data_IF_445186741086
#
_entry.id   IF_445186741086
#
_cell.length_a   1.000
_cell.length_b   1.000
_cell.length_c   1.000
_cell.angle_alpha   90.00
_cell.angle_beta   90.00
_cell.angle_gamma   90.00
#
_symmetry.space_group_name_H-M   'P 1'
#
loop_
_entity.id
_entity.type
_entity.pdbx_description
1 polymer ?
#
# COMPACT_ATOMS: atom_id res chain seq x y z
N UNK A 1 -14.45 -2.12 28.45
CA UNK A 1 -13.18 -2.07 28.19
C UNK A 1 -13.01 -1.71 26.60
N UNK A 2 -13.57 -0.29 25.74
CA UNK A 2 -13.27 -0.24 24.23
C UNK A 2 -12.34 0.49 23.26
N UNK A 3 -12.13 -1.24 22.59
CA UNK A 3 -10.56 -1.28 22.25
C UNK A 3 -10.99 -0.63 20.69
N UNK A 4 -10.70 0.66 20.28
CA UNK A 4 -10.48 1.38 19.39
C UNK A 4 -10.22 0.52 17.87
N UNK A 5 -10.93 -0.08 16.76
CA UNK A 5 -10.50 -1.19 16.03
C UNK A 5 -9.69 0.12 14.86
N UNK A 6 -8.88 -0.12 14.85
CA UNK A 6 -8.16 0.39 13.62
C UNK A 6 -8.94 0.32 12.07
N UNK A 7 -8.76 1.25 11.27
CA UNK A 7 -9.61 0.81 9.97
C UNK A 7 -9.34 0.01 9.48
N UNK A 8 -9.89 -0.83 9.03
CA UNK A 8 -9.50 -1.93 7.95
C UNK A 8 -9.59 -1.64 6.58
N UNK A 9 -8.08 -1.30 5.72
CA UNK A 9 -8.12 -1.11 4.85
C UNK A 9 -8.12 -2.67 3.55
N UNK A 10 -9.38 -3.19 3.47
CA UNK A 10 -9.46 -4.38 2.62
C UNK A 10 -9.09 -4.24 0.95
N UNK A 11 -8.66 -5.01 0.54
CA UNK A 11 -8.42 -4.77 -1.09
C UNK A 11 -9.53 -4.15 -1.66
N UNK A 12 -9.72 -3.28 -1.76
CA UNK A 12 -10.66 -2.11 -2.27
C UNK A 12 -9.82 -1.87 -3.69
N UNK A 13 -10.85 -1.41 -4.78
CA UNK A 13 -10.41 -0.70 -6.19
C UNK A 13 -9.75 0.55 -5.38
N UNK A 14 -9.10 0.84 -4.66
CA UNK A 14 -8.62 2.08 -3.77
C UNK A 14 -7.30 2.61 -3.24
N UNK A 15 -6.68 1.12 -3.52
CA UNK A 15 -5.74 1.04 -3.10
C UNK A 15 -4.05 2.40 -3.61
N UNK A 16 -4.52 3.48 -4.41
CA UNK A 16 -3.78 4.53 -4.25
C UNK A 16 -4.45 5.52 -3.45
N UNK A 17 -5.01 5.88 -2.88
CA UNK A 17 -5.50 6.65 -1.98
C UNK A 17 -4.42 6.92 -0.74
N UNK A 18 -4.21 4.95 -0.11
CA UNK A 18 -3.28 5.00 1.25
C UNK A 18 -1.74 5.67 0.51
N UNK A 19 -1.11 5.50 -0.57
CA UNK A 19 -0.03 5.92 -1.37
C UNK A 19 -0.24 7.28 -1.37
N UNK A 20 -0.99 8.13 -1.93
CA UNK A 20 -1.07 9.32 -2.20
C UNK A 20 -0.89 9.90 -0.32
N UNK A 21 -1.56 9.62 0.28
CA UNK A 21 -1.63 9.63 1.59
C UNK A 21 -0.19 9.44 2.14
N UNK A 22 0.40 8.26 2.08
CA UNK A 22 1.75 8.03 2.66
C UNK A 22 2.82 8.83 1.72
N UNK A 23 2.80 9.17 0.47
CA UNK A 23 4.06 10.24 -0.52
C UNK A 23 3.77 11.59 -0.04
N UNK A 24 2.45 12.07 0.38
CA UNK A 24 2.26 13.76 0.93
C UNK A 24 2.90 13.63 2.34
N UNK A 25 2.37 12.27 2.96
CA UNK A 25 3.26 12.61 4.63
C UNK A 25 4.32 12.40 4.72
N UNK A 26 4.99 11.95 4.06
CA UNK A 26 6.43 12.09 4.07
C UNK A 26 7.42 13.49 3.41
N UNK A 27 6.29 13.76 2.46
CA UNK A 27 6.75 15.33 1.55
C UNK A 27 6.75 16.27 3.27
N UNK A 28 5.55 16.63 3.69
CA UNK A 28 5.36 17.08 4.72
C UNK A 28 5.90 16.87 6.23
N UNK A 29 6.39 15.43 5.99
CA UNK A 29 7.06 15.12 7.51
C UNK A 29 8.73 15.86 7.37
N UNK A 30 9.21 15.49 5.76
CA UNK A 30 10.42 16.13 5.85
C UNK A 30 10.71 17.74 5.81
N UNK A 31 9.63 18.23 5.51
CA UNK A 31 9.30 19.56 5.48
C UNK A 31 9.21 20.48 6.72
N UNK A 32 9.48 19.30 7.75
CA UNK A 32 9.58 20.14 9.03
C UNK A 32 7.81 20.75 9.35
N UNK A 33 7.00 20.54 8.33
CA UNK A 33 5.41 21.13 9.02
C UNK A 33 5.04 19.72 9.80
N UNK A 34 4.27 20.95 10.88
CA UNK A 34 3.46 20.45 12.02
C UNK A 34 2.47 19.30 11.29
N UNK A 35 2.57 18.06 12.14
CA UNK A 35 1.19 16.64 11.97
C UNK A 35 0.60 17.14 12.88
N UNK A 36 -0.87 17.53 12.44
CA UNK A 36 -1.94 17.71 13.01
C UNK A 36 -3.14 16.34 13.36
N UNK A 37 -3.01 15.38 12.13
CA UNK A 37 -3.77 13.92 12.36
C UNK A 37 -2.76 13.35 11.50
N UNK A 38 -2.32 12.16 12.05
CA UNK A 38 -1.89 10.93 11.49
C UNK A 38 -2.22 10.08 11.90
N UNK A 39 -2.26 8.85 11.38
CA UNK A 39 -3.47 7.65 11.07
C UNK A 39 -1.97 6.55 10.33
N UNK A 40 -1.61 5.57 11.17
CA UNK A 40 -0.93 4.30 10.49
C UNK A 40 -1.85 3.13 10.14
N UNK A 41 -1.52 2.69 9.31
CA UNK A 41 -1.94 1.18 8.54
C UNK A 41 -2.04 0.28 9.24
N UNK A 42 -3.35 -0.35 9.49
CA UNK A 42 -3.13 -1.73 10.17
C UNK A 42 -1.85 -3.06 10.09
N UNK A 43 -1.46 -3.16 9.01
CA UNK A 43 -0.70 -3.65 8.91
C UNK A 43 0.33 -3.09 7.83
N UNK A 44 1.77 -3.85 8.25
CA UNK A 44 3.10 -2.87 7.27
C UNK A 44 3.49 -2.80 6.34
N UNK A 45 3.54 -2.08 5.44
CA UNK A 45 3.24 -2.17 3.84
C UNK A 45 5.29 -1.94 3.41
N UNK A 46 5.91 -2.98 3.57
CA UNK A 46 7.68 -2.49 3.39
C UNK A 46 7.47 -1.69 2.40
N UNK A 47 7.17 -1.31 1.07
CA UNK A 47 7.50 -0.22 0.65
C UNK A 47 7.86 1.36 0.73
N UNK A 48 6.78 1.39 1.96
CA UNK A 48 6.86 2.78 2.72
C UNK A 48 7.84 2.99 3.61
N UNK A 49 8.94 2.10 3.72
CA UNK A 49 10.06 2.17 4.52
C UNK A 49 11.31 2.18 3.66
N UNK A 50 11.09 2.24 2.25
CA UNK A 50 12.26 2.47 1.66
C UNK A 50 12.94 4.23 1.41
N UNK A 51 14.49 3.72 1.60
CA UNK A 51 14.86 5.21 1.27
C UNK A 51 14.59 5.64 -0.33
N UNK A 52 14.61 6.99 -0.23
CA UNK A 52 15.50 7.85 0.57
C UNK A 52 14.82 8.63 1.84
N UNK A 53 13.44 8.67 1.95
CA UNK A 53 12.68 9.05 2.60
C UNK A 53 11.89 8.30 3.35
N UNK A 54 11.89 7.06 3.41
CA UNK A 54 10.88 6.22 3.90
C UNK A 54 11.93 5.68 5.25
N UNK A 55 10.66 4.83 6.21
CA UNK A 55 11.61 4.43 6.85
C UNK A 55 10.69 2.96 7.56
N UNK A 56 11.51 2.53 8.43
CA UNK A 56 10.37 1.34 9.32
C UNK A 56 9.06 1.62 10.46
N UNK A 57 7.80 1.92 9.79
CA UNK A 57 7.05 2.85 10.84
C UNK A 57 6.26 3.96 10.48
N UNK A 58 6.97 4.70 9.25
CA UNK A 58 6.61 5.55 8.67
C UNK A 58 6.04 5.73 7.43
N UNK A 59 4.31 6.33 7.98
CA UNK A 59 3.42 5.66 6.87
C UNK A 59 2.28 6.93 7.51
N UNK A 60 1.31 6.65 6.80
CA UNK A 60 -0.02 7.58 6.82
C UNK A 60 -1.26 7.17 6.03
N UNK A 61 -1.88 6.77 6.69
CA UNK A 61 -3.59 6.03 5.80
C UNK A 61 -4.57 7.24 6.00
N UNK A 62 -5.16 7.17 5.22
CA UNK A 62 -6.84 7.82 5.05
C UNK A 62 -7.94 6.76 4.88
N UNK A 63 -8.77 6.72 5.18
CA UNK A 63 -10.05 6.05 4.92
C UNK A 63 -11.89 6.51 5.70
N UNK A 64 -12.17 6.59 4.59
CA UNK A 64 -13.54 7.11 4.45
C UNK A 64 -15.08 6.05 4.23
N UNK A 65 -15.40 6.20 5.20
CA UNK A 65 -16.53 4.95 5.60
C UNK A 65 -17.96 5.19 5.71
N UNK A 66 -18.70 4.87 4.30
CA UNK A 66 -19.79 5.27 4.39
C UNK A 66 -21.26 3.92 4.68
N UNK A 67 -22.20 4.79 5.08
CA UNK A 67 -22.79 3.75 5.19
C UNK A 67 -23.80 3.55 3.70
N UNK A 68 -24.94 2.43 3.92
CA UNK A 68 -25.86 2.32 2.54
C UNK A 68 -26.35 3.50 1.88
N UNK A 69 -26.58 4.34 2.97
CA UNK A 69 -27.39 5.60 2.49
C UNK A 69 -26.03 6.48 2.00
N UNK A 70 -25.17 6.32 2.27
CA UNK A 70 -24.00 7.40 1.86
C UNK A 70 -23.73 8.34 2.92
N UNK A 71 -24.11 8.34 3.93
CA UNK A 71 -23.70 9.03 5.25
C UNK A 71 -22.38 8.48 5.62
N UNK A 72 -21.41 9.83 6.24
CA UNK A 72 -20.44 9.24 6.70
C UNK A 72 -20.46 8.38 7.76
N UNK A 73 -19.72 7.83 8.25
CA UNK A 73 -20.04 6.67 9.38
C UNK A 73 -18.60 6.77 10.57
N UNK A 74 -17.42 6.62 9.74
CA UNK A 74 -16.40 6.50 10.07
C UNK A 74 -15.54 7.54 9.01
N UNK A 75 -14.77 8.11 9.60
CA UNK A 75 -13.01 9.26 8.82
C UNK A 75 -12.02 8.59 9.60
N UNK A 76 -10.68 8.67 8.70
CA UNK A 76 -9.15 8.65 9.23
C UNK A 76 -8.76 9.20 7.95
N UNK A 77 -8.54 10.44 8.59
CA UNK A 77 -7.70 11.84 7.62
C UNK A 77 -6.28 12.09 7.99
N UNK A 78 -5.43 12.32 7.29
CA UNK A 78 -3.94 12.95 7.22
C UNK A 78 -4.12 14.44 7.34
N UNK A 79 -3.86 15.30 8.87
CA UNK A 79 -3.95 16.80 8.34
C UNK A 79 -2.44 17.25 8.68
N UNK A 80 -2.57 18.20 8.06
CA UNK A 80 -0.78 18.98 8.72
C UNK A 80 -1.34 20.83 8.93
N UNK A 81 -0.29 20.88 9.56
CA UNK A 81 -0.64 22.58 9.60
C UNK A 81 0.72 23.83 8.56
N UNK A 82 0.25 24.22 7.99
CA UNK A 82 1.08 25.17 7.29
C UNK A 82 1.46 26.09 8.65
N UNK A 83 2.72 26.13 9.30
CA UNK A 83 3.24 26.71 9.50
C UNK A 83 4.47 28.39 10.09
N UNK A 84 4.32 28.52 8.53
CA UNK A 84 5.48 29.43 7.94
C UNK A 84 4.34 30.37 7.67
N UNK A 85 4.83 31.58 7.19
CA UNK A 85 5.06 32.72 7.28
C UNK A 85 4.21 33.09 5.85
N UNK A 86 4.05 32.18 5.25
CA UNK A 86 3.91 32.43 3.48
C UNK A 86 3.17 31.21 2.91
N UNK A 87 2.55 31.50 1.59
CA UNK A 87 1.83 30.21 0.98
C UNK A 87 2.34 29.07 0.87
N UNK A 88 2.27 27.97 0.58
CA UNK A 88 3.10 26.78 0.37
C UNK A 88 2.03 26.52 -0.81
N UNK A 89 2.94 25.65 -2.06
CA UNK A 89 2.91 25.22 -3.28
C UNK A 89 3.11 23.67 -2.96
N UNK A 90 1.83 22.96 -3.46
CA UNK A 90 1.98 21.43 -2.85
C UNK A 90 1.70 20.75 -4.23
N UNK A 91 2.60 20.51 -5.00
CA UNK A 91 2.76 19.73 -6.33
C UNK A 91 2.76 18.14 -6.43
N UNK A 92 1.87 17.57 -6.90
CA UNK A 92 1.60 16.41 -7.31
C UNK A 92 1.96 15.66 -8.69
N UNK A 93 2.82 14.93 -8.94
CA UNK A 93 3.32 14.36 -10.33
C UNK A 93 3.52 12.77 -10.18
N UNK A 94 2.59 12.28 -11.35
CA UNK A 94 3.23 10.81 -11.27
C UNK A 94 3.77 10.42 -12.55
N UNK A 95 4.79 9.98 -12.70
CA UNK A 95 4.86 8.52 -14.00
C UNK A 95 4.41 7.90 -13.95
N UNK A 96 3.71 6.70 -14.90
CA UNK A 96 2.88 5.40 -14.98
C UNK A 96 3.37 4.19 -13.56
N UNK A 97 4.59 4.46 -12.91
CA UNK A 97 5.02 4.16 -11.70
C UNK A 97 5.23 4.07 -10.36
N UNK A 98 5.66 5.81 -10.37
CA UNK A 98 5.73 6.42 -9.24
C UNK A 98 4.78 7.76 -8.81
N UNK A 99 4.49 8.32 -7.76
CA UNK A 99 3.96 9.40 -7.59
C UNK A 99 4.82 9.92 -6.59
N UNK A 100 4.97 11.52 -6.84
CA UNK A 100 6.23 12.54 -6.30
C UNK A 100 5.13 13.36 -5.43
N UNK A 101 5.53 13.90 -4.63
CA UNK A 101 4.93 15.41 -3.84
C UNK A 101 6.33 16.26 -3.63
N UNK A 102 5.98 17.32 -4.23
CA UNK A 102 7.00 18.32 -4.05
C UNK A 102 6.28 19.86 -2.88
N UNK A 103 6.74 20.23 -2.03
CA UNK A 103 6.56 21.18 -1.19
C UNK A 103 7.28 22.31 -1.47
N UNK A 104 6.89 23.44 -2.12
CA UNK A 104 7.67 24.78 -1.98
C UNK A 104 6.91 25.67 -1.26
N UNK A 105 7.95 26.84 -0.88
CA UNK A 105 7.53 27.37 -0.37
C UNK A 105 8.80 28.59 0.20
N UNK A 106 8.44 29.80 0.94
CA UNK A 106 9.49 30.63 1.17
C UNK A 106 10.58 29.77 2.42
N UNK A 107 11.68 30.01 2.36
CA UNK A 107 12.82 29.48 2.84
C UNK A 107 12.88 29.01 4.03
N UNK A 108 12.63 28.18 5.37
CA UNK A 108 12.41 28.90 6.59
C UNK A 108 13.44 28.71 7.13
N UNK A 109 14.58 28.38 6.91
CA UNK A 109 16.46 27.77 7.67
C UNK A 109 15.87 27.03 8.96
N UNK A 110 14.64 25.79 8.60
CA UNK A 110 14.82 24.85 9.41
C UNK A 110 15.65 23.87 8.95
N UNK A 111 15.99 22.93 10.28
CA UNK A 111 16.68 21.87 9.86
C UNK A 111 15.93 20.62 10.46
N UNK A 112 15.70 19.31 9.56
CA UNK A 112 15.02 18.10 10.37
C UNK A 112 16.00 16.93 10.82
N UNK A 113 15.94 17.17 12.03
CA UNK A 113 16.89 15.46 12.22
C UNK A 113 15.94 14.29 12.73
N UNK A 114 16.00 13.17 12.36
CA UNK A 114 15.20 12.06 12.75
C UNK A 114 15.94 10.78 13.20
N UNK A 115 15.90 10.28 14.02
CA UNK A 115 16.27 9.27 15.00
C UNK A 115 15.93 7.60 14.05
N UNK A 116 16.46 7.14 14.58
CA UNK A 116 16.12 5.33 13.79
C UNK A 116 14.91 4.97 14.42
N UNK A 117 14.43 4.30 13.83
CA UNK A 117 13.19 3.65 14.33
C UNK A 117 13.29 2.94 14.96
N UNK A 118 13.02 2.89 16.76
CA UNK A 118 13.02 2.19 17.48
C UNK A 118 11.81 0.76 17.22
N UNK A 119 12.07 -0.02 17.14
CA UNK A 119 11.18 -1.30 17.06
C UNK A 119 10.97 -2.10 18.03
N UNK A 120 9.84 -2.30 18.63
CA UNK A 120 9.39 -3.37 19.87
C UNK A 120 8.03 -4.06 19.22
N UNK A 121 8.26 -5.16 20.52
CA UNK A 121 6.49 -5.68 20.90
C UNK A 121 6.20 -5.99 19.28
N UNK A 122 7.70 -7.20 18.64
CA UNK A 122 7.42 -8.12 17.20
C UNK A 122 6.21 -9.44 17.52
N UNK A 123 5.35 -9.28 16.94
CA UNK A 123 4.79 -10.34 16.80
C UNK A 123 5.01 -10.95 15.28
N UNK A 124 4.98 -12.95 15.68
CA UNK A 124 5.04 -13.55 14.24
C UNK A 124 4.29 -13.57 13.77
N UNK A 125 4.32 -13.24 12.50
CA UNK A 125 3.34 -14.11 11.20
C UNK A 125 3.20 -15.54 11.46
N UNK A 126 1.63 -16.08 11.07
CA UNK A 126 1.33 -17.24 10.76
C UNK A 126 1.49 -17.53 9.21
N UNK A 127 2.69 -18.41 8.81
CA UNK A 127 3.15 -17.82 7.45
C UNK A 127 2.16 -19.29 7.07
N UNK A 128 1.14 -19.95 7.32
CA UNK A 128 0.45 -20.57 6.91
C UNK A 128 -0.74 -20.18 5.71
N UNK A 129 -0.34 -20.44 4.19
CA UNK A 129 -1.34 -19.70 3.16
C UNK A 129 -2.83 -20.20 3.56
N UNK A 130 -3.76 -19.26 3.81
CA UNK A 130 -5.43 -18.77 3.12
C UNK A 130 -5.59 -18.86 2.04
N UNK A 131 -6.35 -19.90 1.88
CA UNK A 131 -6.98 -19.97 0.28
C UNK A 131 -8.18 -19.51 0.05
N UNK A 132 -8.70 -18.52 -0.58
CA UNK A 132 -10.01 -17.55 -0.61
C UNK A 132 -10.84 -17.71 -2.12
N UNK A 133 -11.80 -18.65 -2.60
CA UNK A 133 -12.21 -18.78 -3.85
C UNK A 133 -12.40 -17.36 -4.34
N UNK A 134 -12.03 -17.34 -5.50
CA UNK A 134 -12.76 -15.90 -6.57
C UNK A 134 -13.55 -16.88 -7.56
N UNK A 135 -14.64 -16.73 -7.42
CA UNK A 135 -15.22 -16.97 -9.08
C UNK A 135 -15.19 -16.86 -10.15
N UNK A 136 -14.52 -15.19 -10.13
CA UNK A 136 -14.24 -14.54 -11.54
C UNK A 136 -12.57 -14.59 -11.81
N UNK A 137 -11.81 -15.09 -11.03
CA UNK A 137 -10.70 -15.99 -11.58
C UNK A 137 -10.36 -16.76 -12.83
N UNK A 138 -9.80 -16.99 -13.46
CA UNK A 138 -9.43 -17.97 -14.39
C UNK A 138 -9.17 -19.36 -13.61
N UNK A 139 -9.67 -20.71 -14.14
CA UNK A 139 -9.89 -21.62 -13.79
C UNK A 139 -8.48 -22.32 -13.67
N UNK A 140 -8.43 -22.88 -12.15
CA UNK A 140 -7.12 -23.59 -11.83
C UNK A 140 -6.05 -22.80 -11.75
N UNK A 141 -6.33 -20.81 -11.45
CA UNK A 141 -5.10 -20.28 -10.97
C UNK A 141 -5.53 -19.65 -9.62
N UNK A 142 -4.17 -19.07 -9.34
CA UNK A 142 -3.90 -18.69 -7.85
C UNK A 142 -2.77 -17.27 -7.93
N UNK A 143 -3.44 -16.45 -6.87
CA UNK A 143 -2.57 -15.20 -6.73
C UNK A 143 -2.88 -14.88 -5.30
N UNK A 144 -1.83 -13.50 -5.03
CA UNK A 144 -1.15 -13.96 -3.62
C UNK A 144 -1.64 -12.57 -3.77
N UNK A 145 -2.49 -12.03 -2.35
CA UNK A 145 -3.21 -10.70 -2.48
C UNK A 145 -2.68 -10.34 -0.70
N UNK A 146 -1.92 -11.22 0.02
CA UNK A 146 -1.64 -10.44 1.16
C UNK A 146 -0.21 -11.41 1.80
N UNK A 147 0.74 -10.54 2.26
CA UNK A 147 2.06 -11.58 2.14
C UNK A 147 2.07 -11.69 3.64
N UNK A 148 2.66 -12.66 4.65
CA UNK A 148 2.30 -12.76 5.76
C UNK A 148 3.93 -12.02 6.11
N UNK A 149 3.30 -10.93 7.02
CA UNK A 149 4.77 -9.93 7.82
C UNK A 149 4.73 -10.39 8.65
N UNK A 150 5.36 -10.33 9.88
CA UNK A 150 5.55 -9.58 11.32
C UNK A 150 4.76 -8.35 11.95
N UNK A 151 3.89 -8.75 12.75
CA UNK A 151 4.12 -6.95 13.51
C UNK A 151 4.53 -6.40 14.77
N UNK A 152 4.65 -5.30 14.69
CA UNK A 152 5.59 -4.55 15.40
C UNK A 152 5.10 -3.46 16.17
N UNK A 153 5.15 -2.72 16.87
CA UNK A 153 5.35 -1.45 17.12
C UNK A 153 6.60 -0.96 16.72
N UNK A 154 6.71 0.84 15.89
CA UNK A 154 7.57 1.56 15.53
C UNK A 154 7.28 2.69 16.22
N UNK A 155 8.37 3.04 16.96
CA UNK A 155 8.59 4.79 17.21
C UNK A 155 9.79 5.31 16.88
N UNK A 156 9.49 6.73 15.81
CA UNK A 156 10.27 7.23 15.22
C UNK A 156 10.00 8.75 15.85
N UNK A 157 11.39 9.40 16.74
CA UNK A 157 11.80 10.98 16.55
C UNK A 157 11.69 11.95 15.84
N UNK A 158 11.17 12.40 15.75
CA UNK A 158 11.70 14.19 14.51
C UNK A 158 11.94 15.23 15.71
N UNK A 159 12.28 15.93 14.98
CA UNK A 159 13.06 16.98 15.99
C UNK A 159 13.13 18.05 14.99
N UNK A 160 12.39 18.98 14.83
CA UNK A 160 12.77 20.63 13.56
C UNK A 160 13.45 21.58 14.45
N UNK A 161 14.53 22.15 13.96
CA UNK A 161 14.95 23.24 14.75
C UNK A 161 15.46 24.72 13.92
N UNK A 162 15.16 26.06 14.16
CA UNK A 162 15.03 27.15 13.25
C UNK A 162 16.48 27.60 14.48
N UNK A 163 17.79 27.58 13.46
CA UNK A 163 18.77 28.23 14.04
C UNK A 163 19.04 26.92 15.10
N UNK A 164 19.62 27.42 16.12
CA UNK A 164 19.94 26.65 17.95
C UNK A 164 18.29 26.56 18.71
N UNK A 165 17.30 26.91 18.18
CA UNK A 165 16.12 26.59 18.70
C UNK A 165 15.55 25.69 18.29
N UNK A 166 14.85 24.87 19.34
CA UNK A 166 14.20 23.18 19.11
C UNK A 166 12.65 24.36 18.40
N UNK A 167 11.92 24.29 17.64
CA UNK A 167 10.55 24.54 17.22
C UNK A 167 9.48 23.19 17.64
N UNK A 168 10.33 22.08 17.29
CA UNK A 168 9.33 20.70 17.59
C UNK A 168 9.63 19.25 17.54
N UNK A 169 9.16 18.71 19.21
CA UNK A 169 9.92 17.64 18.66
C UNK A 169 8.64 16.50 18.91
N UNK A 170 8.60 15.75 18.25
CA UNK A 170 7.49 14.55 18.23
C UNK A 170 7.86 13.30 18.67
N UNK A 171 6.89 12.65 19.21
CA UNK A 171 7.93 10.96 18.82
C UNK A 171 6.42 9.90 17.81
N UNK A 172 6.40 9.64 16.83
CA UNK A 172 5.56 8.97 15.88
C UNK A 172 5.26 7.78 16.45
N UNK A 173 4.44 6.88 17.00
CA UNK A 173 4.24 5.82 16.92
C UNK A 173 3.25 5.24 16.52
N UNK A 174 3.68 3.94 15.78
CA UNK A 174 2.94 3.23 14.62
C UNK A 174 2.71 1.79 15.17
N UNK A 175 1.40 1.15 15.26
CA UNK A 175 1.31 -0.47 16.04
C UNK A 175 0.86 -0.92 14.98
N UNK A 176 2.05 -2.23 14.06
CA UNK A 176 1.07 -3.10 13.08
C UNK A 176 0.85 -4.23 13.42
N UNK A 177 -0.42 -5.39 13.00
CA UNK A 177 -0.54 -6.37 13.25
C UNK A 177 0.34 -7.40 12.24
N UNK A 178 0.48 -8.81 13.01
CA UNK A 178 0.28 -9.52 11.87
C UNK A 178 -0.10 -9.99 10.83
N UNK A 179 0.51 -9.88 9.42
CA UNK A 179 -0.81 -9.77 8.16
C UNK A 179 0.02 -11.68 8.46
N UNK A 180 -0.95 -12.33 7.18
CA UNK A 180 -0.84 -13.63 6.70
C UNK A 180 -0.46 -13.68 5.44
N UNK A 181 -0.02 -14.86 4.81
CA UNK A 181 -0.81 -15.07 3.53
C UNK A 181 -1.54 -15.45 2.82
N UNK A 182 -2.32 -14.57 2.15
CA UNK A 182 -3.85 -14.89 1.75
C UNK A 182 -3.40 -14.82 -0.02
N UNK A 183 -3.80 -16.25 -0.42
CA UNK A 183 -4.13 -16.55 -1.96
C UNK A 183 -5.71 -16.47 -2.05
N UNK A 184 -5.85 -15.67 -3.24
CA UNK A 184 -6.93 -15.83 -4.33
C UNK A 184 -7.01 -16.80 -5.16
N UNK A 185 -8.16 -17.67 -5.22
CA UNK A 185 -7.58 -19.13 -6.28
C UNK A 185 -9.04 -19.27 -7.06
N UNK A 186 -8.75 -19.39 -8.23
CA UNK A 186 -10.04 -19.70 -9.28
C UNK A 186 -10.73 -20.67 -9.09
N UNK A 187 -12.07 -21.19 -9.81
CA UNK A 187 -12.38 -22.27 -9.40
C UNK A 187 -11.31 -23.39 -9.80
N UNK A 188 -12.05 -24.52 -9.42
CA UNK A 188 -11.60 -26.02 -10.14
C UNK A 188 -12.49 -26.44 -10.96
N UNK A 189 -12.06 -27.03 -12.22
CA UNK A 189 -12.44 -27.83 -13.07
C UNK A 189 -13.68 -28.63 -12.62
N UNK A 190 -14.51 -28.90 -12.85
CA UNK A 190 -15.64 -29.66 -12.58
C UNK A 190 -15.44 -30.87 -13.06
N UNK A 191 -15.05 -32.14 -12.55
CA UNK A 191 -14.43 -33.17 -13.56
C UNK A 191 -16.13 -33.19 -14.09
N UNK A 192 -16.14 -33.25 -15.45
CA UNK A 192 -17.80 -33.67 -16.56
C UNK A 192 -17.29 -34.92 -16.03
N UNK A 193 -18.73 -35.56 -15.91
CA UNK A 193 -19.22 -37.07 -15.76
C UNK A 193 -18.20 -38.16 -16.22
N UNK A 194 -17.82 -39.05 -15.57
CA UNK A 194 -17.14 -40.13 -16.44
C UNK A 194 -18.04 -40.76 -17.31
N UNK A 195 -17.88 -40.64 -18.56
CA UNK A 195 -18.85 -41.70 -19.41
C UNK A 195 -18.19 -43.16 -19.12
N UNK A 196 -18.77 -44.65 -18.89
CA UNK A 196 -18.68 -45.31 -18.73
C UNK A 196 -18.01 -46.42 -19.61
N UNK A 197 -17.22 -46.92 -19.68
CA UNK A 197 -15.53 -47.84 -20.03
C UNK A 197 -16.56 -48.23 -20.69
N UNK A 198 -16.13 -48.58 -22.41
CA UNK A 198 -15.83 -49.69 -23.37
C UNK A 198 -14.15 -49.87 -23.76
N UNK A 199 -14.60 -51.14 -23.68
CA UNK A 199 -13.33 -52.34 -23.75
C UNK A 199 -12.09 -51.78 -25.15
N UNK A 200 -10.64 -51.83 -24.52
CA UNK A 200 -9.32 -51.62 -25.62
C UNK A 200 -9.44 -53.30 -26.43
N UNK A 201 -8.35 -53.61 -27.32
CA UNK A 201 -7.00 -53.62 -26.99
C UNK A 201 -6.06 -52.85 -27.96
N UNK A 202 -4.97 -52.39 -27.23
CA UNK A 202 -3.37 -53.11 -27.26
C UNK A 202 -2.60 -52.93 -28.27
N UNK A 203 -1.64 -52.36 -28.64
CA UNK A 203 -0.18 -52.13 -27.56
C UNK A 203 0.66 -51.30 -28.80
N UNK A 204 1.65 -50.18 -27.61
CA UNK A 204 2.98 -50.97 -27.16
C UNK A 204 3.78 -49.50 -27.39
N UNK A 205 4.78 -50.18 -25.77
CA UNK A 205 5.77 -48.88 -24.81
C UNK A 205 6.58 -48.22 -25.71
N UNK A 206 6.95 -47.29 -24.73
CA UNK A 206 7.88 -46.28 -24.93
C UNK A 206 8.08 -45.03 -23.97
N UNK A 207 9.33 -45.34 -23.03
CA UNK A 207 9.48 -43.94 -22.23
C UNK A 207 10.96 -43.70 -22.44
N UNK A 208 11.49 -42.94 -21.34
CA UNK A 208 11.50 -42.15 -20.44
C UNK A 208 11.64 -40.58 -20.50
N UNK A 209 11.30 -39.50 -19.98
CA UNK A 209 11.78 -38.34 -19.54
C UNK A 209 12.63 -37.31 -20.64
N UNK A 210 12.82 -35.89 -19.84
CA UNK A 210 12.34 -35.50 -18.46
C UNK A 210 11.59 -33.99 -18.20
N UNK A 211 11.37 -34.00 -17.19
CA UNK A 211 10.43 -32.86 -16.58
C UNK A 211 11.25 -31.45 -17.06
N UNK A 212 10.09 -30.30 -17.45
CA UNK A 212 10.10 -29.19 -17.78
C UNK A 212 10.08 -28.06 -16.30
N UNK A 213 11.10 -27.38 -15.43
CA UNK A 213 10.29 -26.10 -14.42
C UNK A 213 9.45 -25.41 -15.43
N UNK A 214 8.40 -24.92 -14.37
CA UNK A 214 7.62 -23.93 -14.98
C UNK A 214 8.54 -22.50 -15.17
N UNK A 215 8.38 -21.57 -16.44
CA UNK A 215 8.42 -20.14 -16.41
C UNK A 215 8.24 -19.17 -15.09
N UNK A 216 8.80 -18.16 -15.51
CA UNK A 216 8.51 -17.13 -14.89
C UNK A 216 6.88 -16.36 -14.93
N UNK A 217 6.29 -15.78 -14.11
CA UNK A 217 5.01 -15.02 -13.94
C UNK A 217 4.87 -14.01 -14.93
N UNK A 218 4.01 -13.69 -16.07
CA UNK A 218 3.89 -12.56 -16.65
C UNK A 218 3.61 -10.90 -16.20
N UNK A 219 4.57 -10.06 -16.66
CA UNK A 219 4.25 -9.12 -16.72
C UNK A 219 3.04 -8.33 -17.01
N UNK A 220 2.80 -7.78 -16.24
CA UNK A 220 1.12 -6.64 -16.20
C UNK A 220 1.23 -5.66 -17.19
N UNK A 221 0.52 -6.00 -18.40
CA UNK A 221 0.38 -5.22 -19.50
C UNK A 221 -0.61 -3.99 -19.03
N UNK A 222 -1.13 -3.07 -19.28
CA UNK A 222 -1.50 -1.97 -18.92
C UNK A 222 -2.22 -1.49 -20.36
N UNK A 223 -3.38 -1.44 -20.24
CA UNK A 223 -4.25 -0.97 -21.33
C UNK A 223 -4.18 0.28 -21.80
N UNK A 224 -3.95 0.14 -23.02
CA UNK A 224 -3.45 1.43 -24.44
C UNK A 224 -5.15 2.09 -24.27
N UNK A 225 -4.86 3.35 -24.40
CA UNK A 225 -6.02 4.47 -25.11
C UNK A 225 -6.10 5.64 -24.16
N UNK A 226 -5.60 6.84 -24.39
CA UNK A 226 -5.81 8.00 -24.53
C UNK A 226 -6.40 8.35 -26.20
N UNK A 227 -7.45 8.96 -26.00
CA UNK A 227 -7.95 10.34 -27.29
C UNK A 227 -6.96 11.72 -27.42
N UNK A 228 -6.73 11.62 -28.33
CA UNK A 228 -6.16 13.18 -28.81
C UNK A 228 -6.95 14.23 -28.37
N UNK A 229 -5.77 15.17 -27.52
CA UNK A 229 -6.62 16.97 -27.55
C UNK A 229 -6.56 17.43 -28.95
N UNK A 230 -7.41 17.77 -28.69
CA UNK A 230 -8.31 19.09 -30.00
C UNK A 230 -7.82 20.26 -29.51
N UNK A 231 -6.88 21.47 -30.24
CA UNK A 231 -6.52 22.63 -29.78
C UNK A 231 -7.77 23.54 -30.11
N UNK A 232 -8.11 24.32 -29.54
CA UNK A 232 -8.55 25.63 -29.97
C UNK A 232 -7.70 26.57 -30.24
N UNK A 233 -7.84 27.51 -31.86
CA UNK A 233 -7.22 28.51 -32.32
C UNK A 233 -7.41 29.64 -31.73
N UNK A 234 -6.71 30.83 -31.30
CA UNK A 234 -6.69 32.26 -30.58
C UNK A 234 -8.11 33.26 -31.60
N UNK A 235 -9.23 33.27 -31.44
CA UNK A 235 -9.47 34.41 -32.46
C UNK A 235 -9.02 36.07 -31.30
N UNK A 236 -8.42 37.02 -32.62
CA UNK A 236 -7.92 38.53 -32.54
C UNK A 236 -9.32 39.02 -31.92
#
# INVERSE_FOLDING_TARGET
MSGRRSPFCGPSVGGGICQVATTLFHSVFWAGLPIVERHWHLYWIPRYGQEPKGMQGLDATIDQVFDKDGKLTSAVDFRFKNSTESYLLIQARTDKKNLTFQIYGKKTGWEVKVDKPRIDNVVKSDPTPVKQLDPKMPIGSEMLIESAQDGFRAQITRRVTAGNAVIEQETFTSTYRPSRNVYLVGPRPTASPTASPTRTPTATAGSPSPAASPSPPPELIAPTGTPKPVTPTPSR
#
